data_IF_508931883434
#
_entry.id   IF_508931883434
#
_cell.length_a   1.000
_cell.length_b   1.000
_cell.length_c   1.000
_cell.angle_alpha   90.00
_cell.angle_beta   90.00
_cell.angle_gamma   90.00
#
_symmetry.space_group_name_H-M   'P 1'
#
loop_
_entity.id
_entity.type
_entity.pdbx_description
1 polymer ?
#
# COMPACT_ATOMS: atom_id res chain seq x y z
N UNK A 1 -6.29 -32.36 18.24
CA UNK A 1 -6.34 -31.44 17.19
C UNK A 1 -5.63 -30.51 17.39
N UNK A 2 -4.60 -30.41 17.09
CA UNK A 2 -3.28 -29.53 17.75
C UNK A 2 -2.78 -29.01 16.68
N UNK A 3 -2.69 -27.56 16.40
CA UNK A 3 -2.26 -26.67 15.53
C UNK A 3 -2.15 -27.15 14.02
N UNK A 4 -2.99 -26.99 13.07
CA UNK A 4 -2.41 -26.37 11.66
C UNK A 4 -2.82 -24.80 11.13
N UNK A 5 -2.04 -24.15 11.67
CA UNK A 5 -1.49 -22.60 11.78
C UNK A 5 -0.84 -22.25 10.45
N UNK A 6 -1.67 -21.61 9.17
CA UNK A 6 -0.82 -21.10 8.62
C UNK A 6 0.07 -20.56 9.52
N UNK A 7 1.82 -20.73 9.47
CA UNK A 7 2.57 -20.40 10.03
C UNK A 7 2.45 -19.10 10.58
N UNK A 8 2.12 -19.11 12.25
CA UNK A 8 1.50 -18.18 12.81
C UNK A 8 2.94 -16.61 12.68
N UNK A 9 4.11 -16.97 12.45
CA UNK A 9 5.22 -15.96 12.28
C UNK A 9 4.30 -15.36 10.30
N UNK A 10 4.14 -15.78 9.91
CA UNK A 10 3.53 -15.05 8.44
C UNK A 10 2.39 -14.50 8.76
N UNK A 11 1.46 -14.57 9.57
CA UNK A 11 0.14 -13.69 10.12
C UNK A 11 0.49 -12.58 10.81
N UNK A 12 1.59 -12.68 11.86
CA UNK A 12 2.26 -11.76 12.39
C UNK A 12 2.97 -10.56 11.36
N UNK A 13 3.68 -10.94 10.53
CA UNK A 13 4.44 -10.52 9.51
C UNK A 13 3.26 -9.24 8.83
N UNK A 14 2.38 -10.05 8.00
CA UNK A 14 0.96 -9.57 7.38
C UNK A 14 0.54 -8.89 8.26
N UNK A 15 0.08 -8.74 9.34
CA UNK A 15 -0.89 -7.57 10.52
C UNK A 15 0.16 -6.42 10.58
N UNK A 16 1.25 -6.92 10.87
CA UNK A 16 2.40 -5.54 10.84
C UNK A 16 2.51 -4.53 9.40
N UNK A 17 2.84 -5.35 8.24
CA UNK A 17 2.74 -4.80 7.07
C UNK A 17 1.04 -3.86 7.19
N UNK A 18 0.15 -4.58 7.49
CA UNK A 18 -0.99 -4.26 7.10
C UNK A 18 -1.34 -3.03 8.32
N UNK A 19 -1.09 -2.83 9.41
CA UNK A 19 -0.95 -1.74 10.54
C UNK A 19 -0.17 -0.65 10.08
N UNK A 20 1.08 -0.65 9.31
CA UNK A 20 2.14 0.21 8.84
C UNK A 20 1.43 1.06 7.82
N UNK A 21 1.00 -0.07 7.02
CA UNK A 21 -0.03 0.95 5.21
C UNK A 21 -1.29 1.31 5.49
N UNK A 22 -1.93 1.27 6.89
CA UNK A 22 -3.40 1.06 6.85
C UNK A 22 -3.71 2.70 6.91
N UNK A 23 -2.80 3.60 7.39
CA UNK A 23 -2.60 5.12 7.76
C UNK A 23 -3.01 5.84 6.35
N UNK A 24 -2.39 5.31 5.68
CA UNK A 24 -2.46 5.77 4.47
C UNK A 24 -3.47 4.78 2.50
N UNK A 25 -3.90 3.72 3.43
CA UNK A 25 -4.67 2.84 2.19
C UNK A 25 -5.94 3.33 3.06
N UNK A 26 -6.10 4.09 4.02
CA UNK A 26 -7.83 4.26 4.48
C UNK A 26 -8.49 5.27 4.04
N UNK A 27 -7.44 6.41 3.89
CA UNK A 27 -7.87 7.59 3.01
C UNK A 27 -7.93 7.50 1.44
N UNK A 28 -7.13 6.16 0.96
CA UNK A 28 -7.56 5.85 -0.59
C UNK A 28 -8.94 5.29 -0.38
N UNK A 29 -8.82 4.48 0.12
CA UNK A 29 -10.48 3.61 -0.32
C UNK A 29 -11.88 4.26 0.70
N UNK A 30 -11.52 5.54 0.99
CA UNK A 30 -12.35 6.44 1.06
C UNK A 30 -12.95 7.60 0.08
N UNK A 31 -11.96 7.35 -0.81
CA UNK A 31 -12.14 8.39 -2.30
C UNK A 31 -12.32 7.26 -3.71
N UNK A 32 -11.79 5.95 -3.23
CA UNK A 32 -12.35 5.17 -4.78
C UNK A 32 -13.71 4.59 -4.17
N UNK A 33 -14.11 4.65 -5.55
CA UNK A 33 -15.70 3.79 -5.02
C UNK A 33 -15.75 2.27 -4.74
N UNK A 34 -16.15 1.72 -4.27
CA UNK A 34 -16.72 0.48 -3.97
C UNK A 34 -16.89 -0.45 -5.22
N UNK A 35 -15.60 -0.92 -5.62
CA UNK A 35 -15.51 -2.05 -7.00
C UNK A 35 -15.78 -3.27 -6.02
N UNK A 36 -17.48 -3.43 -5.86
CA UNK A 36 -18.17 -5.07 -5.12
C UNK A 36 -16.87 -5.36 -4.40
N UNK A 37 -16.19 -5.29 -3.21
CA UNK A 37 -15.77 -5.84 -2.45
C UNK A 37 -14.53 -6.13 -2.54
N UNK A 38 -13.94 -5.81 -3.66
CA UNK A 38 -12.43 -5.79 -4.04
C UNK A 38 -11.62 -4.47 -3.63
N UNK A 39 -10.56 -4.26 -2.84
CA UNK A 39 -9.67 -3.47 -2.21
C UNK A 39 -8.77 -3.10 -3.76
N UNK A 40 -8.98 -2.08 -4.22
CA UNK A 40 -8.02 -1.34 -5.27
C UNK A 40 -7.01 0.05 -4.62
N UNK A 41 -7.04 -0.01 -3.17
CA UNK A 41 -6.46 1.14 -2.67
C UNK A 41 -4.67 0.44 -2.51
N UNK A 42 -4.16 -0.62 -2.36
CA UNK A 42 -3.37 -0.85 -2.77
C UNK A 42 -2.15 -0.50 -3.77
N UNK A 43 -3.09 -0.70 -5.35
CA UNK A 43 -2.97 -0.45 -6.64
C UNK A 43 -2.93 0.82 -6.79
N UNK A 44 -3.70 2.05 -6.30
CA UNK A 44 -3.72 3.22 -6.19
C UNK A 44 -2.66 3.83 -5.75
N UNK A 45 -1.68 3.27 -4.30
CA UNK A 45 -1.02 4.18 -3.69
C UNK A 45 0.28 3.35 -4.46
N UNK A 46 0.05 2.57 -5.04
CA UNK A 46 1.89 1.91 -5.36
C UNK A 46 1.93 3.04 -7.02
N UNK A 47 0.64 3.35 -7.54
CA UNK A 47 0.42 4.31 -8.92
C UNK A 47 1.34 5.70 -8.34
N UNK A 48 0.46 6.24 -7.43
CA UNK A 48 0.61 7.08 -6.71
C UNK A 48 2.54 7.40 -6.11
N UNK A 49 3.31 6.41 -5.64
CA UNK A 49 4.63 5.98 -5.62
C UNK A 49 5.53 6.43 -6.64
N UNK A 50 4.65 5.86 -7.83
CA UNK A 50 5.78 5.90 -9.23
C UNK A 50 5.76 7.25 -10.20
N UNK A 51 4.53 7.82 -9.89
CA UNK A 51 3.98 9.46 -10.00
C UNK A 51 4.66 9.91 -9.44
N UNK A 52 4.86 10.23 -7.97
CA UNK A 52 5.93 10.95 -7.23
C UNK A 52 7.37 10.85 -7.28
N UNK A 53 7.27 9.47 -7.95
CA UNK A 53 9.31 9.32 -7.71
C UNK A 53 9.64 9.86 -9.44
N UNK A 54 8.50 9.80 -10.67
CA UNK A 54 8.86 10.61 -11.87
C UNK A 54 8.94 11.79 -11.81
N UNK A 55 7.77 12.43 -10.97
CA UNK A 55 7.98 13.78 -10.97
C UNK A 55 9.16 14.37 -10.15
N UNK A 56 9.72 13.80 -9.57
CA UNK A 56 10.87 14.10 -9.01
C UNK A 56 11.84 13.66 -9.44
N UNK A 57 12.07 12.83 -10.20
CA UNK A 57 13.20 12.63 -11.20
C UNK A 57 13.34 13.46 -12.40
N UNK A 58 12.13 14.10 -12.69
CA UNK A 58 12.25 14.87 -14.06
C UNK A 58 11.71 16.97 -13.83
N UNK A 59 11.28 16.81 -12.72
CA UNK A 59 11.04 18.11 -12.04
C UNK A 59 11.90 18.80 -10.96
N UNK A 60 12.67 17.88 -10.27
CA UNK A 60 13.26 18.11 -9.17
C UNK A 60 14.78 18.16 -9.07
N UNK A 61 15.42 16.33 -9.51
CA UNK A 61 16.12 16.10 -9.81
C UNK A 61 17.49 16.96 -10.78
N UNK A 62 17.31 17.99 -11.72
CA UNK A 62 17.69 18.53 -12.61
C UNK A 62 18.28 19.92 -12.33
N UNK A 63 17.73 20.37 -10.92
CA UNK A 63 17.76 21.87 -10.42
C UNK A 63 18.41 21.43 -8.66
N UNK A 64 19.00 20.07 -8.88
CA UNK A 64 19.18 19.89 -7.21
C UNK A 64 20.70 19.43 -8.05
N UNK A 65 21.07 18.71 -9.08
CA UNK A 65 22.14 18.41 -9.57
C UNK A 65 22.34 19.21 -11.33
#
# INVERSE_FOLDING_TARGET
NVVNAYNPVVRTIGEFIFRITEPVLAPLRSILPSLGGLDLSPMVLILIIFFIERVIGLYIYPYVF
#
